data_IF_523619464995
#
_entry.id   IF_523619464995
#
_cell.length_a   1.000
_cell.length_b   1.000
_cell.length_c   1.000
_cell.angle_alpha   90.00
_cell.angle_beta   90.00
_cell.angle_gamma   90.00
#
_symmetry.space_group_name_H-M   'P 1'
#
loop_
_entity.id
_entity.type
_entity.pdbx_description
1 polymer ?
#
# COMPACT_ATOMS: atom_id res chain seq x y z
N UNK A 1 -23.83 -16.77 17.92
CA UNK A 1 -23.74 -16.92 16.35
C UNK A 1 -22.15 -15.81 16.44
N UNK A 2 -21.35 -16.24 15.72
CA UNK A 2 -20.08 -15.31 15.59
C UNK A 2 -19.27 -15.70 14.00
N UNK A 3 -20.61 -15.67 13.25
CA UNK A 3 -19.88 -15.13 11.50
C UNK A 3 -18.77 -14.05 11.80
N UNK A 4 -17.62 -14.69 11.59
CA UNK A 4 -16.37 -13.90 11.16
C UNK A 4 -16.83 -13.22 10.08
N UNK A 5 -16.56 -11.85 10.30
CA UNK A 5 -16.34 -11.29 8.73
C UNK A 5 -15.23 -11.49 8.39
N UNK A 6 -15.22 -12.13 7.45
CA UNK A 6 -13.66 -12.61 6.28
C UNK A 6 -12.37 -12.93 7.17
N UNK A 7 -12.78 -13.44 8.04
CA UNK A 7 -11.54 -13.47 9.16
C UNK A 7 -10.71 -12.71 10.07
N UNK A 8 -11.29 -11.43 9.48
CA UNK A 8 -10.79 -10.03 10.22
C UNK A 8 -10.63 -10.12 11.84
N UNK A 9 -9.52 -9.54 12.37
CA UNK A 9 -9.66 -9.41 13.75
C UNK A 9 -10.12 -7.76 14.09
N UNK A 10 -10.62 -7.73 15.52
CA UNK A 10 -11.09 -6.39 15.59
C UNK A 10 -9.94 -4.99 15.99
N UNK A 11 -8.68 -5.75 16.40
CA UNK A 11 -7.27 -5.37 16.07
C UNK A 11 -6.96 -4.94 14.49
N UNK A 12 -7.39 -5.81 13.33
CA UNK A 12 -6.33 -5.55 12.26
C UNK A 12 -7.92 -4.73 11.57
N UNK A 13 -8.61 -4.61 12.02
CA UNK A 13 -10.13 -3.22 11.57
C UNK A 13 -9.33 -2.15 12.25
N UNK A 14 -9.29 -2.25 13.38
CA UNK A 14 -8.70 -0.82 13.97
C UNK A 14 -7.66 -0.28 13.11
N UNK A 15 -6.59 -1.12 13.25
CA UNK A 15 -5.39 -0.66 12.31
C UNK A 15 -5.85 -0.13 10.48
N UNK A 16 -6.69 -0.72 9.93
CA UNK A 16 -7.08 -0.12 8.59
C UNK A 16 -8.17 0.77 9.13
N UNK A 17 -8.52 1.47 10.55
CA UNK A 17 -9.19 2.52 10.32
C UNK A 17 -8.50 3.59 10.85
N UNK A 18 -7.45 3.42 11.95
CA UNK A 18 -6.55 4.32 11.51
C UNK A 18 -5.06 4.87 10.59
N UNK A 19 -4.80 3.85 9.71
CA UNK A 19 -3.85 3.83 8.62
C UNK A 19 -5.34 4.76 7.63
N UNK A 20 -6.32 4.77 7.96
CA UNK A 20 -7.21 5.45 6.78
C UNK A 20 -7.16 6.87 6.92
N UNK A 21 -7.73 7.08 8.48
CA UNK A 21 -7.39 8.43 9.16
C UNK A 21 -5.97 8.96 8.69
N UNK A 22 -5.13 8.60 8.66
CA UNK A 22 -3.87 9.12 7.90
C UNK A 22 -3.48 9.45 6.71
N UNK A 23 -3.93 8.35 6.13
CA UNK A 23 -4.29 8.54 4.55
C UNK A 23 -5.02 9.73 3.89
N UNK A 24 -6.20 10.16 4.70
CA UNK A 24 -6.96 10.93 4.75
C UNK A 24 -6.44 12.46 5.05
N UNK A 25 -6.18 12.45 6.13
CA UNK A 25 -5.31 13.70 6.55
C UNK A 25 -3.56 13.92 5.84
N UNK A 26 -2.68 13.07 5.22
CA UNK A 26 -1.96 13.23 4.17
C UNK A 26 -2.20 13.74 2.79
N UNK A 27 -3.46 12.96 2.39
CA UNK A 27 -4.43 13.01 0.85
C UNK A 27 -4.64 14.78 0.98
N UNK A 28 -4.87 15.25 2.10
CA UNK A 28 -5.67 15.81 2.20
C UNK A 28 -4.32 17.56 1.89
N UNK A 29 -3.21 17.01 2.82
CA UNK A 29 -2.07 17.72 2.70
C UNK A 29 -1.36 17.46 1.15
N UNK A 30 -1.60 16.54 0.63
CA UNK A 30 -1.40 16.50 -0.83
C UNK A 30 -1.82 17.44 -1.73
N UNK A 31 -3.16 17.39 -1.96
CA UNK A 31 -3.91 17.92 -2.62
C UNK A 31 -3.76 19.48 -2.23
N UNK A 32 -3.35 20.23 -1.23
CA UNK A 32 -3.43 21.45 -0.62
C UNK A 32 -1.55 21.84 -1.53
N UNK A 33 -0.48 21.15 -1.53
CA UNK A 33 0.88 21.19 -1.62
C UNK A 33 0.35 21.58 -3.18
N UNK A 34 -0.32 20.21 -3.67
CA UNK A 34 -0.79 20.10 -5.08
C UNK A 34 -1.44 21.36 -5.65
N UNK A 35 -2.26 22.26 -4.91
CA UNK A 35 -3.38 23.14 -5.48
C UNK A 35 -1.85 24.33 -5.76
N UNK A 36 -0.91 24.67 -4.74
CA UNK A 36 0.19 25.46 -4.73
C UNK A 36 1.54 25.46 -5.92
N UNK A 37 0.91 23.85 -6.52
CA UNK A 37 2.11 23.44 -7.35
C UNK A 37 1.78 23.71 -8.56
N UNK A 38 0.39 23.55 -8.67
CA UNK A 38 -0.30 23.83 -9.98
C UNK A 38 0.10 24.88 -10.66
N UNK A 39 0.33 26.10 -9.83
CA UNK A 39 0.51 27.36 -10.04
C UNK A 39 2.45 27.72 -10.82
N UNK A 40 3.04 27.09 -9.80
CA UNK A 40 4.63 27.04 -10.20
C UNK A 40 4.92 25.91 -11.56
N UNK A 41 4.27 24.78 -10.72
CA UNK A 41 4.84 23.24 -11.39
C UNK A 41 4.05 22.36 -11.53
N UNK A 42 3.05 22.73 -13.00
CA UNK A 42 2.02 21.99 -12.78
C UNK A 42 2.07 20.34 -13.52
N UNK A 43 3.36 20.06 -13.70
CA UNK A 43 3.55 18.84 -14.04
C UNK A 43 4.05 17.92 -12.68
N UNK A 44 4.03 18.34 -11.52
CA UNK A 44 4.58 18.48 -10.07
C UNK A 44 3.09 18.09 -9.37
N UNK A 45 1.99 18.48 -10.43
CA UNK A 45 0.61 18.83 -9.76
C UNK A 45 -0.65 17.78 -9.37
N UNK A 46 -2.09 18.06 -8.97
CA UNK A 46 -2.55 17.20 -8.48
C UNK A 46 -2.77 16.30 -8.29
N UNK A 47 -2.56 14.44 -7.42
CA UNK A 47 -2.06 15.02 -6.00
C UNK A 47 -0.34 15.08 -6.18
N UNK A 48 0.08 15.92 -5.38
CA UNK A 48 1.51 16.39 -5.10
C UNK A 48 2.09 15.01 -5.02
N UNK A 49 3.23 14.80 -6.46
CA UNK A 49 3.79 13.91 -6.15
C UNK A 49 4.78 13.77 -5.23
N UNK A 50 5.02 14.83 -4.58
CA UNK A 50 6.28 14.55 -3.17
C UNK A 50 5.31 14.24 -1.92
N UNK A 51 4.09 14.00 -2.09
CA UNK A 51 3.35 13.49 -0.75
C UNK A 51 3.32 12.09 -0.77
N UNK A 52 3.83 11.16 0.60
CA UNK A 52 3.39 9.62 0.31
C UNK A 52 2.10 9.43 0.68
N UNK A 53 1.27 9.91 0.07
CA UNK A 53 -0.66 10.29 0.48
C UNK A 53 -1.38 8.72 0.14
N UNK A 54 -0.47 7.72 -0.85
CA UNK A 54 -1.11 6.19 -0.50
C UNK A 54 -0.10 5.39 -0.10
N UNK A 55 0.81 5.97 0.85
CA UNK A 55 2.00 4.75 1.69
C UNK A 55 1.09 4.28 2.56
N UNK A 56 0.05 4.77 3.10
CA UNK A 56 -0.65 3.80 3.95
C UNK A 56 -1.57 2.95 4.05
N UNK A 57 -1.85 3.14 2.86
CA UNK A 57 -2.46 1.90 1.41
C UNK A 57 -1.76 0.37 1.56
N UNK A 58 -0.23 0.66 1.02
CA UNK A 58 0.09 -0.05 0.86
C UNK A 58 0.78 -0.70 2.54
N UNK A 59 1.16 -0.11 4.04
CA UNK A 59 1.44 -0.68 4.92
C UNK A 59 0.18 -0.92 5.53
N UNK A 60 -1.06 -0.77 5.17
CA UNK A 60 -2.15 -1.81 5.84
C UNK A 60 -2.08 -3.06 4.81
N UNK A 61 -1.72 -3.11 3.34
CA UNK A 61 -1.66 -4.26 2.91
C UNK A 61 -1.01 -5.50 3.10
N UNK A 62 0.60 -4.75 3.60
CA UNK A 62 1.91 -5.52 4.26
C UNK A 62 1.72 -5.81 5.81
N UNK A 63 0.97 -5.00 6.91
CA UNK A 63 0.15 -5.38 7.89
C UNK A 63 -0.28 -6.17 8.19
N UNK A 64 -1.66 -6.18 6.99
CA UNK A 64 -2.73 -6.80 7.57
C UNK A 64 -3.13 -8.09 7.10
N UNK A 65 -2.37 -8.06 5.80
CA UNK A 65 -2.19 -9.50 4.99
C UNK A 65 -3.47 -10.45 4.95
N UNK A 66 -4.76 -9.52 4.75
CA UNK A 66 -5.57 -10.33 4.23
C UNK A 66 -6.28 -9.46 3.03
N UNK A 67 -6.52 -10.22 2.24
CA UNK A 67 -7.52 -9.43 1.00
C UNK A 67 -8.73 -8.60 1.41
N UNK A 68 -8.50 -7.79 0.88
CA UNK A 68 -9.98 -6.17 0.68
C UNK A 68 -9.02 -5.33 1.47
N UNK A 69 -7.42 -5.44 2.57
CA UNK A 69 -7.23 -4.22 3.86
C UNK A 69 -6.83 -3.19 3.03
N UNK A 70 -6.12 -3.54 1.91
CA UNK A 70 -5.35 -2.11 1.26
C UNK A 70 -7.22 -1.58 1.02
N UNK A 71 -7.92 -1.91 0.18
CA UNK A 71 -9.65 -1.43 -0.23
C UNK A 71 -10.11 -1.01 0.89
N UNK A 72 -10.34 -1.65 2.10
CA UNK A 72 -10.66 -0.87 3.34
C UNK A 72 -9.97 0.36 3.61
N UNK A 73 -8.70 0.16 3.94
CA UNK A 73 -7.96 1.47 4.31
C UNK A 73 -8.49 2.50 3.65
N UNK A 74 -8.22 1.98 2.54
CA UNK A 74 -8.41 2.82 1.32
C UNK A 74 -9.42 4.02 1.03
N UNK A 75 -10.94 2.99 1.18
CA UNK A 75 -12.41 3.13 1.31
C UNK A 75 -12.73 4.15 2.85
N UNK A 76 -11.97 4.27 3.47
CA UNK A 76 -12.03 4.59 5.19
C UNK A 76 -11.39 6.01 4.69
N UNK A 77 -10.28 5.89 3.68
CA UNK A 77 -9.34 7.75 3.37
C UNK A 77 -10.19 8.09 2.65
N UNK A 78 -11.06 7.37 1.37
CA UNK A 78 -12.03 8.23 0.77
C UNK A 78 -13.13 8.59 1.88
N UNK A 79 -13.69 8.25 2.39
CA UNK A 79 -14.64 8.80 3.34
C UNK A 79 -14.42 9.84 4.19
N UNK A 80 -13.04 9.65 4.53
CA UNK A 80 -13.01 10.77 5.43
C UNK A 80 -12.20 11.99 4.97
N UNK A 81 -11.46 11.75 3.74
CA UNK A 81 -10.57 12.51 3.12
C UNK A 81 -11.67 12.67 1.81
N UNK A 82 -12.54 12.20 1.58
CA UNK A 82 -13.17 13.25 0.37
C UNK A 82 -12.26 12.59 -1.10
N UNK A 83 -11.99 11.72 -1.76
CA UNK A 83 -11.39 11.70 -2.47
C UNK A 83 -11.84 10.42 -2.96
N UNK A 84 -11.69 9.67 -4.87
CA UNK A 84 -11.88 8.50 -5.30
C UNK A 84 -10.05 8.24 -5.60
N UNK A 85 -9.62 9.22 -6.12
CA UNK A 85 -8.17 8.89 -5.77
C UNK A 85 -7.66 7.92 -4.84
N UNK A 86 -7.92 7.81 -3.70
CA UNK A 86 -7.75 7.04 -2.59
C UNK A 86 -8.20 5.82 -2.55
N UNK A 87 -9.10 5.47 -3.33
CA UNK A 87 -9.90 3.92 -4.01
C UNK A 87 -9.73 3.89 -4.78
N UNK A 88 -8.65 4.32 -5.80
CA UNK A 88 -8.46 3.53 -6.99
C UNK A 88 -6.78 3.51 -7.20
N UNK A 89 -6.17 4.19 -5.96
CA UNK A 89 -4.96 3.72 -5.43
C UNK A 89 -4.89 2.13 -4.39
N UNK A 90 -6.15 2.09 -3.87
CA UNK A 90 -6.57 0.89 -2.65
C UNK A 90 -6.89 0.11 -3.53
N UNK A 91 -7.76 -0.12 -4.95
CA UNK A 91 -7.92 -1.04 -6.10
C UNK A 91 -6.49 -1.52 -6.60
N UNK A 92 -5.56 -0.62 -7.18
CA UNK A 92 -4.23 -1.00 -7.38
C UNK A 92 -3.63 -1.52 -6.44
N UNK A 93 -3.30 -1.00 -5.34
CA UNK A 93 -2.37 -1.58 -4.40
C UNK A 93 -2.85 -3.61 -3.58
N UNK A 94 -4.18 -3.39 -3.66
CA UNK A 94 -5.03 -4.68 -3.46
C UNK A 94 -4.75 -6.23 -4.79
N UNK A 95 -4.34 -5.28 -6.01
CA UNK A 95 -4.61 -5.90 -7.11
C UNK A 95 -3.08 -6.63 -7.20
N UNK A 96 -2.04 -5.73 -6.87
CA UNK A 96 -0.65 -6.38 -6.51
C UNK A 96 -0.40 -7.63 -5.83
N UNK A 97 -1.28 -6.75 -4.39
CA UNK A 97 -0.96 -7.97 -3.55
C UNK A 97 -1.71 -9.28 -3.66
N UNK A 98 -2.69 -9.14 -4.11
CA UNK A 98 -3.17 -10.58 -4.29
C UNK A 98 -3.14 -11.32 -5.31
N UNK A 99 -1.97 -11.01 -6.96
CA UNK A 99 -1.76 -11.32 -7.76
C UNK A 99 -0.08 -11.68 -7.25
N UNK A 100 0.50 -11.14 -6.42
CA UNK A 100 1.88 -11.21 -5.86
C UNK A 100 1.64 -12.76 -4.84
N UNK A 101 0.53 -12.64 -3.89
CA UNK A 101 0.42 -13.67 -2.78
C UNK A 101 0.28 -14.91 -4.20
N UNK A 102 -0.62 -14.73 -4.98
CA UNK A 102 -1.18 -15.70 -5.58
C UNK A 102 -0.14 -16.65 -6.50
N UNK A 103 0.87 -15.79 -7.31
CA UNK A 103 1.98 -16.11 -7.65
C UNK A 103 2.80 -17.08 -6.68
N UNK A 104 3.03 -16.46 -5.54
CA UNK A 104 3.82 -17.15 -4.58
C UNK A 104 3.07 -18.14 -4.04
N UNK A 105 2.11 -18.72 -3.73
CA UNK A 105 0.90 -19.65 -3.45
C UNK A 105 1.54 -20.87 -4.55
N UNK A 106 1.78 -20.44 -5.69
CA UNK A 106 2.09 -21.79 -6.76
C UNK A 106 3.07 -21.73 -6.80
N UNK A 107 4.17 -21.02 -7.23
CA UNK A 107 5.73 -21.03 -6.75
C UNK A 107 6.31 -21.81 -5.91
N UNK A 108 6.21 -22.03 -4.26
CA UNK A 108 6.78 -21.90 -2.99
C UNK A 108 6.16 -23.44 -2.68
N UNK A 109 4.90 -23.66 -2.63
CA UNK A 109 4.19 -24.45 -1.77
C UNK A 109 3.74 -23.93 0.00
N UNK A 110 4.64 -22.86 0.38
CA UNK A 110 5.24 -22.48 1.62
C UNK A 110 4.80 -21.28 1.74
N UNK A 111 4.34 -20.88 2.57
CA UNK A 111 3.87 -19.51 3.33
C UNK A 111 5.48 -18.65 3.65
N UNK A 112 5.92 -17.49 2.90
CA UNK A 112 7.21 -17.13 2.87
C UNK A 112 7.29 -16.21 4.44
N UNK A 113 8.41 -16.41 5.02
CA UNK A 113 8.40 -15.26 6.36
C UNK A 113 8.16 -14.06 6.04
N UNK A 114 7.36 -13.27 6.80
CA UNK A 114 7.13 -11.85 6.63
C UNK A 114 8.62 -10.95 6.65
N UNK A 115 8.36 -9.79 6.19
CA UNK A 115 9.73 -8.90 5.92
C UNK A 115 10.79 -9.88 4.47
N UNK A 116 10.19 -10.49 4.35
CA UNK A 116 11.00 -10.80 3.05
C UNK A 116 11.36 -9.92 1.66
N UNK A 117 12.45 -10.25 1.00
CA UNK A 117 12.71 -8.93 -0.40
C UNK A 117 11.40 -9.24 -0.93
N UNK A 118 10.49 -10.19 -1.09
CA UNK A 118 9.13 -10.61 -2.27
C UNK A 118 8.61 -9.50 -1.59
N UNK A 119 8.06 -9.11 0.08
CA UNK A 119 7.46 -8.36 0.14
C UNK A 119 7.74 -6.88 0.10
N UNK A 120 9.51 -6.08 0.02
CA UNK A 120 9.97 -5.29 -0.33
C UNK A 120 9.56 -4.91 -2.03
N UNK A 121 9.76 -6.07 -2.65
CA UNK A 121 9.03 -6.00 -4.24
C UNK A 121 7.95 -5.92 -4.60
N UNK A 122 7.01 -6.44 -3.84
CA UNK A 122 5.80 -6.18 -3.89
C UNK A 122 5.00 -4.55 -3.71
N UNK A 123 5.29 -4.25 -2.53
CA UNK A 123 5.27 -2.87 -2.09
C UNK A 123 6.02 -1.59 -2.75
N UNK A 124 6.73 -2.05 -3.12
CA UNK A 124 7.88 -1.42 -4.55
C UNK A 124 7.29 -0.89 -5.93
N UNK A 125 6.67 -2.58 -6.48
CA UNK A 125 5.70 -2.38 -7.51
C UNK A 125 4.09 -1.67 -7.33
N UNK A 126 3.78 -1.91 -6.27
CA UNK A 126 2.66 -0.99 -5.74
C UNK A 126 2.69 0.55 -5.61
N UNK A 127 3.55 0.81 -5.55
CA UNK A 127 4.06 2.14 -5.58
C UNK A 127 4.33 2.50 -6.35
N UNK A 128 5.31 2.41 -7.92
CA UNK A 128 5.21 2.63 -8.89
C UNK A 128 3.80 2.54 -10.06
N UNK A 129 3.45 1.66 -9.49
CA UNK A 129 2.32 1.48 -10.22
C UNK A 129 1.05 2.39 -9.59
N UNK A 130 0.96 2.99 -8.38
CA UNK A 130 -0.09 3.83 -7.89
C UNK A 130 0.88 5.22 -8.48
N UNK A 131 1.97 5.56 -8.47
CA UNK A 131 2.62 6.33 -9.30
C UNK A 131 2.04 7.00 -10.47
N UNK A 132 2.51 5.80 -11.22
CA UNK A 132 1.91 6.06 -12.35
C UNK A 132 0.39 5.92 -12.97
N UNK A 133 -0.94 5.59 -12.31
CA UNK A 133 -1.60 5.49 -12.15
C UNK A 133 -2.36 7.07 -11.46
N UNK A 134 -1.77 7.64 -10.30
CA UNK A 134 -1.42 8.94 -10.28
C UNK A 134 -1.19 9.92 -11.71
N UNK A 135 0.19 10.00 -12.00
CA UNK A 135 0.55 10.65 -13.19
C UNK A 135 -0.63 10.05 -14.82
N UNK A 136 -0.90 9.02 -14.44
CA UNK A 136 -2.25 9.23 -15.59
C UNK A 136 -3.53 10.20 -15.31
N UNK A 137 -3.86 10.63 -14.39
CA UNK A 137 -4.94 11.13 -13.74
C UNK A 137 -4.48 12.69 -14.27
N UNK A 138 -3.19 13.42 -14.36
CA UNK A 138 -2.63 14.24 -15.25
C UNK A 138 -3.17 14.58 -16.89
N UNK A 139 -3.57 13.69 -17.65
CA UNK A 139 -3.83 13.63 -18.40
C UNK A 139 -5.55 14.32 -18.79
N UNK A 140 -5.68 14.15 -17.62
CA UNK A 140 -7.40 14.65 -17.62
C UNK A 140 -7.41 16.39 -17.32
N UNK A 141 -6.33 17.03 -16.95
CA UNK A 141 -5.44 18.33 -17.12
C UNK A 141 -5.25 19.46 -17.97
N UNK A 142 -5.88 20.26 -18.53
CA UNK A 142 -5.78 20.90 -19.91
C UNK A 142 -4.27 21.70 -19.76
N UNK A 143 -4.17 22.08 -18.82
CA UNK A 143 -2.90 22.80 -18.34
C UNK A 143 -1.31 22.09 -18.49
N UNK A 144 -1.75 20.34 -18.68
CA UNK A 144 -0.33 19.30 -18.22
C UNK A 144 -0.63 18.86 -19.75
N UNK A 145 -1.36 19.04 -20.83
CA UNK A 145 -1.83 18.76 -22.07
C UNK A 145 -0.99 19.60 -22.68
N UNK A 146 -0.49 20.82 -22.59
CA UNK A 146 -0.13 22.04 -22.90
C UNK A 146 1.22 22.46 -22.64
N UNK A 147 1.93 21.44 -21.96
CA UNK A 147 3.08 21.30 -21.34
C UNK A 147 4.45 21.15 -22.39
N UNK A 148 5.43 21.11 -22.25
CA UNK A 148 6.72 20.67 -23.11
C UNK A 148 6.71 19.40 -22.84
N UNK A 149 6.75 18.63 -23.86
CA UNK A 149 6.95 16.96 -23.92
C UNK A 149 7.94 16.32 -22.88
N UNK A 150 9.05 17.40 -22.60
CA UNK A 150 10.16 16.78 -21.93
C UNK A 150 9.87 17.32 -20.22
N UNK A 151 8.45 17.97 -19.83
CA UNK A 151 8.23 18.33 -18.89
C UNK A 151 7.54 16.83 -18.27
N UNK A 152 6.58 16.86 -19.33
CA UNK A 152 5.83 15.30 -19.42
C UNK A 152 6.33 14.13 -18.81
N UNK A 153 7.16 13.59 -19.58
CA UNK A 153 8.28 12.48 -19.33
C UNK A 153 9.27 13.13 -18.27
N UNK A 154 9.60 14.08 -17.50
CA UNK A 154 10.33 14.31 -16.06
C UNK A 154 8.91 13.77 -15.15
N UNK A 155 7.84 14.96 -15.46
CA UNK A 155 6.58 14.55 -14.44
C UNK A 155 6.33 13.01 -14.29
N UNK A 156 6.52 12.10 -14.94
CA UNK A 156 6.54 10.29 -15.17
C UNK A 156 7.78 10.12 -14.35
N UNK A 157 9.08 10.42 -14.87
CA UNK A 157 10.18 9.94 -13.89
C UNK A 157 10.09 10.20 -12.72
N UNK A 158 10.02 11.46 -12.39
CA UNK A 158 9.86 11.64 -10.60
C UNK A 158 8.63 10.57 -9.94
N UNK A 159 7.54 10.60 -10.30
CA UNK A 159 6.34 10.12 -9.53
C UNK A 159 6.66 8.64 -9.46
N UNK A 160 7.54 7.81 -10.56
CA UNK A 160 7.94 6.37 -10.82
C UNK A 160 8.95 6.10 -9.36
N UNK A 161 9.63 7.36 -9.89
CA UNK A 161 11.13 7.56 -8.33
C UNK A 161 10.24 7.40 -6.91
N UNK A 162 9.68 8.16 -7.09
CA UNK A 162 8.64 9.04 -5.61
C UNK A 162 7.75 7.15 -5.56
N UNK A 163 7.30 6.86 -6.09
CA UNK A 163 6.52 5.56 -6.01
C UNK A 163 7.39 4.34 -5.53
N UNK A 164 8.80 4.04 -5.80
CA UNK A 164 9.80 3.39 -5.61
C UNK A 164 10.17 4.01 -3.71
N UNK A 165 10.22 4.97 -3.37
CA UNK A 165 10.29 5.34 -2.51
C UNK A 165 9.49 5.25 -1.57
N UNK A 166 8.03 5.62 -1.95
CA UNK A 166 7.03 5.43 -0.90
C UNK A 166 6.65 4.21 -0.70
N UNK A 167 6.73 3.00 -1.79
CA UNK A 167 6.93 1.60 -1.38
C UNK A 167 8.07 1.11 -0.79
N UNK A 168 9.04 1.61 -0.76
CA UNK A 168 9.90 1.27 0.14
C UNK A 168 10.18 1.93 1.77
N UNK A 169 9.33 2.97 1.78
CA UNK A 169 9.24 3.55 3.36
C UNK A 169 8.37 2.47 3.81
N UNK A 170 6.98 2.40 2.96
CA UNK A 170 5.95 1.64 3.88
C UNK A 170 6.39 0.68 4.24
N UNK A 171 7.58 -0.41 2.93
CA UNK A 171 7.93 -1.60 3.84
C UNK A 171 9.04 -1.56 5.32
N UNK A 172 9.47 0.06 4.82
CA UNK A 172 10.65 0.24 6.40
C UNK A 172 9.71 0.39 7.49
N UNK A 173 8.67 0.79 7.59
CA UNK A 173 7.61 1.40 8.67
C UNK A 173 7.22 0.05 9.16
N UNK A 174 6.31 -0.96 8.19
CA UNK A 174 6.01 -2.26 8.49
C UNK A 174 7.10 -2.86 9.41
N UNK A 175 8.32 -3.05 8.69
CA UNK A 175 9.51 -3.49 9.29
C UNK A 175 9.64 -3.33 10.79
N UNK A 176 9.65 -1.59 11.29
CA UNK A 176 10.18 -1.54 12.45
C UNK A 176 8.78 -1.52 13.19
N UNK A 177 7.84 -1.82 12.34
CA UNK A 177 6.57 -1.67 13.80
C UNK A 177 6.66 -3.35 14.07
N UNK A 178 6.50 -4.24 13.30
CA UNK A 178 6.95 -5.77 13.46
C UNK A 178 7.98 -5.97 14.55
N UNK A 179 9.24 -5.58 14.53
CA UNK A 179 10.23 -5.26 15.46
C UNK A 179 9.85 -4.79 16.51
N UNK A 180 8.94 -3.79 16.64
CA UNK A 180 8.70 -3.59 18.21
C UNK A 180 8.04 -4.41 18.60
N UNK A 181 7.37 -5.24 18.02
CA UNK A 181 6.25 -6.77 18.21
C UNK A 181 5.17 -6.11 18.18
N UNK A 182 4.55 -5.51 17.26
CA UNK A 182 3.16 -4.86 16.96
C UNK A 182 2.35 -6.10 15.63
N UNK A 183 1.63 -6.76 16.24
CA UNK A 183 1.17 -8.11 15.09
C UNK A 183 -0.18 -7.76 15.57
N UNK A 184 -0.91 -7.12 14.32
CA UNK A 184 -2.25 -7.05 14.04
C UNK A 184 -2.75 -7.92 13.62
N UNK A 185 -2.14 -9.17 13.48
CA UNK A 185 -2.58 -10.44 13.31
C UNK A 185 -3.07 -11.47 13.52
N UNK A 186 -2.47 -11.17 15.39
CA UNK A 186 -2.65 -12.04 16.09
C UNK A 186 -1.97 -13.61 16.46
N UNK A 187 -1.57 -13.71 17.47
CA UNK A 187 -0.84 -14.90 17.95
C UNK A 187 -1.62 -16.36 17.53
N UNK A 188 -2.21 -16.46 16.33
CA UNK A 188 -2.10 -17.45 15.45
C UNK A 188 -0.80 -17.36 14.08
N UNK A 189 -0.68 -16.50 13.96
CA UNK A 189 0.55 -15.55 13.09
C UNK A 189 1.99 -16.16 13.37
N UNK A 190 2.22 -15.92 14.95
CA UNK A 190 3.38 -16.44 15.51
C UNK A 190 3.32 -18.33 15.57
N UNK A 191 1.80 -18.56 16.06
CA UNK A 191 1.90 -20.73 16.42
C UNK A 191 2.67 -21.03 14.79
N UNK A 192 2.07 -19.91 13.70
CA UNK A 192 2.40 -20.77 12.37
C UNK A 192 3.74 -21.32 11.82
N UNK A 193 4.68 -20.10 12.55
CA UNK A 193 6.16 -19.78 12.57
C UNK A 193 7.08 -21.08 13.45
N UNK A 194 5.81 -21.22 14.32
CA UNK A 194 6.53 -22.34 15.30
C UNK A 194 6.45 -23.80 14.99
N UNK A 195 5.34 -23.98 14.26
CA UNK A 195 5.02 -25.36 13.65
C UNK A 195 5.89 -25.46 12.50
N UNK A 196 6.42 -24.83 11.91
CA UNK A 196 7.54 -24.56 10.70
C UNK A 196 8.83 -25.21 10.93
N UNK A 197 8.99 -24.61 12.42
CA UNK A 197 10.44 -25.10 12.97
C UNK A 197 10.76 -26.26 14.42
N UNK A 198 9.70 -26.83 14.43
CA UNK A 198 9.75 -28.00 15.23
C UNK A 198 9.56 -29.27 14.00
N UNK A 199 11.38 -29.80 13.79
CA UNK A 199 11.01 -30.92 13.12
C UNK A 199 9.79 -32.11 13.43
N UNK A 200 9.20 -33.07 12.59
CA UNK A 200 8.21 -33.58 13.09
C UNK A 200 8.67 -34.86 13.61
N UNK A 201 9.19 -35.11 14.74
CA UNK A 201 9.23 -36.53 15.83
C UNK A 201 8.69 -37.71 15.33
N UNK A 202 9.45 -38.21 14.34
CA UNK A 202 8.77 -38.70 13.91
C UNK A 202 8.22 -40.11 14.89
N UNK A 203 6.88 -40.05 14.56
CA UNK A 203 6.16 -41.75 15.07
C UNK A 203 6.83 -42.65 14.08
N UNK A 204 7.52 -43.40 15.30
CA UNK A 204 7.97 -45.29 15.07
C UNK A 204 6.66 -45.65 15.09
N UNK A 205 5.96 -46.09 14.26
CA UNK A 205 5.33 -47.43 14.13
C UNK A 205 5.18 -47.85 12.40
#
# INVERSE_FOLDING_TARGET
>A
MRQAFLGYTTRSLLVCVVLGAFTAAVLHLARFIGMLLLAVAPWLGSPSALIPWFAFIIVAALLVQRPGAAVLTALIGTVAGVGAMSLMAGVVVEAVFLVGRAVRRRRRGAIAPVGDRAELWLAVTAGILTGGMSYATLFTIQEFLALPAGLIVLGLVVRIVAGILYGWLAFAVVRGLLRAGFDPGGPRRARRLESTTSPSAGSPR
#
